data_IF_622600406032
#
_entry.id   IF_622600406032
#
_cell.length_a   1.000
_cell.length_b   1.000
_cell.length_c   1.000
_cell.angle_alpha   90.00
_cell.angle_beta   90.00
_cell.angle_gamma   90.00
#
_symmetry.space_group_name_H-M   'P 1'
#
loop_
_entity.id
_entity.type
_entity.pdbx_description
1 polymer ?
#
# COMPACT_ATOMS: atom_id res chain seq x y z
N UNK A 1 -13.98 19.30 11.24
CA UNK A 1 -13.30 19.21 12.18
C UNK A 1 -12.05 18.03 11.73
N UNK A 2 -10.86 18.80 11.59
CA UNK A 2 -9.33 18.04 11.26
C UNK A 2 -9.26 16.86 11.92
N UNK A 3 -8.73 16.09 11.16
CA UNK A 3 -8.32 14.67 11.59
C UNK A 3 -6.62 14.31 11.98
N UNK A 4 -6.29 15.50 12.59
CA UNK A 4 -4.83 15.58 12.83
C UNK A 4 -5.07 14.64 14.40
N UNK A 5 -3.69 13.73 14.18
CA UNK A 5 -2.96 12.76 15.27
C UNK A 5 -1.64 13.51 15.57
N UNK A 6 -1.59 13.08 17.03
CA UNK A 6 -0.02 13.41 17.98
C UNK A 6 0.16 12.19 17.77
N UNK A 7 1.53 12.20 16.61
CA UNK A 7 2.64 10.83 17.03
C UNK A 7 3.54 11.06 18.56
N UNK A 8 4.43 9.94 19.03
CA UNK A 8 4.96 9.76 20.23
C UNK A 8 5.97 10.70 20.12
N UNK A 9 6.60 10.95 18.84
CA UNK A 9 8.22 11.45 18.59
C UNK A 9 7.93 12.83 17.68
N UNK A 10 8.98 13.47 17.15
CA UNK A 10 9.17 14.69 17.20
C UNK A 10 8.33 14.66 15.21
N UNK A 11 7.67 15.69 14.95
CA UNK A 11 7.22 15.47 13.66
C UNK A 11 7.95 15.58 12.37
N UNK A 12 8.45 14.87 11.36
CA UNK A 12 9.30 14.76 10.71
C UNK A 12 9.21 16.27 9.64
N UNK A 13 10.24 16.92 9.69
CA UNK A 13 9.85 18.00 8.71
C UNK A 13 9.73 18.41 7.22
N UNK A 14 10.36 16.94 6.87
CA UNK A 14 9.95 16.90 5.03
C UNK A 14 8.67 15.59 5.57
N UNK A 15 7.29 16.46 4.83
CA UNK A 15 6.09 15.02 4.91
C UNK A 15 5.78 14.70 3.54
N UNK A 16 6.18 14.76 2.68
CA UNK A 16 6.87 13.83 1.65
C UNK A 16 7.90 13.85 1.17
N UNK A 17 8.06 11.82 1.24
CA UNK A 17 9.76 11.63 0.47
C UNK A 17 9.00 11.19 -0.56
N UNK A 18 10.09 10.91 -1.81
CA UNK A 18 9.95 10.85 -3.23
C UNK A 18 11.32 10.57 -3.56
N UNK A 19 11.00 9.90 -4.80
CA UNK A 19 12.28 9.87 -5.91
C UNK A 19 11.99 9.11 -7.00
N UNK A 20 12.26 9.88 -8.13
CA UNK A 20 11.91 9.54 -9.48
C UNK A 20 12.33 8.08 -9.90
N UNK A 21 11.95 7.14 -10.53
CA UNK A 21 11.86 6.15 -10.95
C UNK A 21 11.46 5.25 -12.39
N UNK A 22 11.91 4.42 -12.78
CA UNK A 22 11.36 3.76 -13.81
C UNK A 22 10.72 2.39 -13.17
N UNK A 23 9.35 2.28 -13.90
CA UNK A 23 8.97 1.18 -13.82
C UNK A 23 8.23 0.45 -14.76
N UNK A 24 8.52 -0.94 -14.41
CA UNK A 24 8.75 -1.94 -15.78
C UNK A 24 7.64 -3.22 -15.61
N UNK A 25 6.68 -3.48 -16.42
CA UNK A 25 5.48 -4.48 -16.52
C UNK A 25 6.13 -5.45 -16.72
N UNK A 26 5.44 -6.63 -15.12
CA UNK A 26 6.11 -7.53 -15.14
C UNK A 26 4.62 -8.51 -14.90
N UNK A 27 4.62 -9.94 -15.37
CA UNK A 27 3.87 -11.02 -15.14
C UNK A 27 4.41 -11.82 -14.88
N UNK A 28 4.41 -12.23 -13.46
CA UNK A 28 5.29 -13.26 -12.86
C UNK A 28 4.36 -14.50 -12.12
N UNK A 29 5.12 -15.11 -12.31
CA UNK A 29 4.57 -16.57 -11.73
C UNK A 29 4.90 -16.78 -10.60
N UNK A 30 3.94 -16.77 -9.04
CA UNK A 30 3.89 -16.94 -8.07
C UNK A 30 4.06 -18.76 -7.78
N UNK A 31 4.57 -18.94 -6.94
CA UNK A 31 4.64 -20.76 -6.49
C UNK A 31 3.94 -21.11 -5.47
N UNK A 32 2.55 -21.93 -5.19
CA UNK A 32 2.60 -22.30 -3.87
C UNK A 32 3.56 -23.25 -3.77
N UNK A 33 3.22 -23.51 -2.24
CA UNK A 33 3.71 -24.02 -1.19
C UNK A 33 4.78 -23.53 -0.63
N UNK A 34 4.84 -22.71 -0.84
CA UNK A 34 5.91 -21.68 0.12
C UNK A 34 5.12 -20.59 1.15
N UNK A 35 6.00 -19.67 1.44
CA UNK A 35 5.33 -18.34 2.49
C UNK A 35 5.04 -17.20 1.21
N UNK A 36 4.36 -16.32 0.89
CA UNK A 36 3.97 -15.52 0.17
C UNK A 36 4.60 -14.13 -0.04
N UNK A 37 5.43 -13.71 0.81
CA UNK A 37 6.34 -13.19 1.01
C UNK A 37 7.43 -13.36 0.09
N UNK A 38 7.96 -14.81 0.60
CA UNK A 38 8.80 -15.43 -0.40
C UNK A 38 8.70 -16.03 -2.07
N UNK A 39 7.63 -16.06 -2.52
CA UNK A 39 7.39 -16.13 -3.32
C UNK A 39 7.02 -15.10 -4.33
N UNK A 40 6.95 -14.34 -3.68
CA UNK A 40 6.42 -12.83 -4.37
C UNK A 40 8.08 -12.01 -4.41
N UNK A 41 8.96 -12.33 -3.68
CA UNK A 41 10.53 -11.98 -3.69
C UNK A 41 11.40 -13.04 -4.55
N UNK A 42 10.80 -14.05 -4.83
CA UNK A 42 11.40 -14.62 -5.78
C UNK A 42 10.90 -14.54 -7.29
N UNK A 43 9.59 -14.25 -7.25
CA UNK A 43 9.64 -14.29 -8.72
C UNK A 43 10.00 -13.06 -9.12
N UNK A 44 9.87 -11.78 -8.44
CA UNK A 44 10.37 -10.07 -8.82
C UNK A 44 12.33 -10.15 -9.17
N UNK A 45 12.92 -11.32 -8.46
CA UNK A 45 14.18 -12.05 -8.23
C UNK A 45 14.94 -12.42 -9.96
N UNK A 46 13.57 -13.44 -9.99
CA UNK A 46 13.77 -14.29 -11.43
C UNK A 46 13.71 -13.44 -12.27
N UNK A 47 12.95 -11.92 -12.65
CA UNK A 47 12.98 -11.11 -13.42
C UNK A 47 14.30 -9.87 -13.24
N UNK A 48 15.00 -9.89 -12.20
CA UNK A 48 16.26 -9.19 -12.03
C UNK A 48 15.56 -8.02 -11.25
N UNK A 49 14.51 -8.12 -10.54
CA UNK A 49 14.26 -6.76 -9.47
C UNK A 49 14.41 -7.45 -8.26
N UNK A 50 14.50 -6.46 -7.41
CA UNK A 50 14.32 -5.88 -6.04
C UNK A 50 13.30 -5.48 -5.36
N UNK A 51 12.97 -4.89 -5.77
CA UNK A 51 12.05 -3.56 -5.67
C UNK A 51 10.65 -3.89 -6.95
N UNK A 52 9.68 -3.80 -5.93
CA UNK A 52 8.18 -3.47 -7.29
C UNK A 52 7.12 -3.41 -6.22
N UNK A 53 6.00 -3.40 -7.15
CA UNK A 53 4.54 -3.38 -6.61
C UNK A 53 3.78 -4.28 -7.51
N UNK A 54 2.90 -4.92 -6.28
CA UNK A 54 2.16 -6.37 -7.26
C UNK A 54 0.77 -6.35 -6.95
N UNK A 55 0.19 -6.62 -8.07
CA UNK A 55 -1.49 -6.66 -7.75
C UNK A 55 -1.70 -8.59 -7.84
N UNK A 56 -2.62 -8.55 -6.63
CA UNK A 56 -3.19 -10.09 -6.65
C UNK A 56 -5.06 -9.52 -7.08
N UNK A 57 -5.30 -10.52 -8.17
CA UNK A 57 -6.78 -10.24 -8.25
C UNK A 57 -6.81 -11.58 -8.62
N UNK A 58 -8.62 -11.81 -7.62
CA UNK A 58 -9.25 -13.14 -8.18
C UNK A 58 -8.46 -14.36 -8.17
N UNK A 59 -7.59 -14.40 -6.44
CA UNK A 59 -6.37 -15.46 -6.24
C UNK A 59 -6.94 -16.10 -4.80
N UNK A 60 -6.67 -17.48 -5.35
CA UNK A 60 -7.15 -18.68 -4.36
C UNK A 60 -6.36 -18.59 -3.71
N UNK A 61 -6.21 -18.69 -1.63
CA UNK A 61 -4.98 -18.92 -0.79
C UNK A 61 -5.47 -20.18 -0.03
N UNK A 62 -4.58 -20.89 0.30
CA UNK A 62 -4.94 -22.65 1.11
C UNK A 62 -4.95 -21.65 2.49
N UNK A 63 -3.86 -20.39 2.85
CA UNK A 63 -4.38 -19.84 4.14
C UNK A 63 -4.03 -18.14 3.82
N UNK A 64 -4.32 -17.47 4.44
CA UNK A 64 -4.51 -15.62 5.02
C UNK A 64 -4.71 -15.91 6.47
N UNK A 65 -3.24 -15.05 6.83
CA UNK A 65 -3.00 -14.61 7.88
C UNK A 65 -3.41 -13.07 8.01
N UNK A 66 -3.71 -12.11 8.29
CA UNK A 66 -3.93 -11.03 8.62
C UNK A 66 -4.30 -10.17 9.79
N UNK A 67 -3.91 -9.05 9.98
CA UNK A 67 -4.39 -8.29 10.86
C UNK A 67 -5.23 -6.74 10.71
N UNK A 68 -6.29 -6.20 11.38
CA UNK A 68 -6.80 -5.10 10.95
C UNK A 68 -6.08 -3.88 12.27
N UNK A 69 -6.55 -2.93 11.67
CA UNK A 69 -6.49 -1.78 12.53
C UNK A 69 -7.36 -2.03 14.45
N UNK A 70 -6.80 -1.66 15.51
CA UNK A 70 -7.14 -2.05 16.76
C UNK A 70 -6.93 -1.09 17.53
N UNK A 71 -7.53 -0.47 18.99
CA UNK A 71 -7.21 0.70 19.78
C UNK A 71 -6.12 0.04 20.45
N UNK A 72 -4.90 1.07 20.81
CA UNK A 72 -3.86 0.61 21.71
C UNK A 72 -4.26 0.34 22.83
N UNK A 73 -3.60 -0.57 23.22
CA UNK A 73 -3.67 -0.84 24.86
C UNK A 73 -2.97 0.57 25.68
N UNK A 74 -3.89 1.13 26.24
CA UNK A 74 -3.28 2.45 27.65
C UNK A 74 -2.82 3.51 26.79
N UNK A 75 -2.09 4.36 27.00
CA UNK A 75 -1.66 5.83 26.41
C UNK A 75 -0.22 4.70 24.79
N UNK A 76 -0.50 4.20 24.77
CA UNK A 76 0.29 3.26 23.81
C UNK A 76 0.49 4.42 22.42
N UNK A 77 0.66 3.70 21.20
CA UNK A 77 1.08 4.36 20.06
C UNK A 77 -0.25 4.89 19.30
N UNK A 78 -0.58 5.88 18.57
CA UNK A 78 -1.43 6.12 17.72
C UNK A 78 -2.56 4.88 17.41
N UNK A 79 -1.69 3.96 16.71
CA UNK A 79 -2.20 3.02 15.87
C UNK A 79 -1.49 1.39 16.53
N UNK A 80 -2.61 0.25 16.42
CA UNK A 80 -2.31 -0.91 17.13
C UNK A 80 -3.09 -2.10 15.80
N UNK A 81 -2.37 -2.92 15.90
CA UNK A 81 -3.03 -3.81 15.27
C UNK A 81 -3.66 -5.27 15.74
N UNK A 82 -4.86 -5.83 15.62
CA UNK A 82 -5.74 -6.98 16.32
C UNK A 82 -4.87 -7.93 16.70
N UNK A 83 -5.04 -8.74 17.33
CA UNK A 83 -5.01 -10.38 16.99
C UNK A 83 -4.93 -10.94 15.88
N UNK A 84 -4.11 -11.40 14.89
CA UNK A 84 -4.00 -12.39 14.10
C UNK A 84 -5.33 -13.01 13.80
N UNK A 85 -6.41 -12.60 12.63
CA UNK A 85 -7.22 -13.48 11.88
C UNK A 85 -6.68 -14.23 11.15
N UNK A 86 -7.11 -15.51 10.74
CA UNK A 86 -6.62 -16.38 9.78
C UNK A 86 -8.09 -16.91 9.23
N UNK A 87 -8.06 -16.91 7.95
CA UNK A 87 -8.85 -17.69 6.83
C UNK A 87 -8.17 -18.88 6.40
N UNK A 88 -8.67 -20.13 6.10
CA UNK A 88 -8.81 -21.17 5.18
C UNK A 88 -9.37 -22.09 5.16
N UNK A 89 -9.78 -22.43 3.63
CA UNK A 89 -9.38 -21.45 2.62
C UNK A 89 -10.06 -19.66 2.70
N UNK A 90 -8.96 -18.89 1.89
CA UNK A 90 -9.74 -18.01 1.34
C UNK A 90 -9.46 -17.58 -0.04
N UNK A 91 -10.11 -16.46 -0.77
CA UNK A 91 -10.05 -15.95 -2.20
C UNK A 91 -9.82 -14.85 -2.15
N UNK A 92 -8.72 -13.78 -2.28
CA UNK A 92 -8.28 -12.27 -2.59
C UNK A 92 -8.81 -11.87 -3.44
N UNK A 93 -10.19 -11.18 -3.05
CA UNK A 93 -10.34 -10.17 -4.20
C UNK A 93 -9.48 -9.16 -5.30
N UNK A 94 -9.01 -8.36 -4.77
CA UNK A 94 -7.72 -7.42 -4.72
C UNK A 94 -7.00 -7.53 -3.56
N UNK A 95 -5.30 -7.42 -3.46
CA UNK A 95 -4.24 -6.78 -2.92
C UNK A 95 -3.52 -6.41 -3.64
N UNK A 96 -2.79 -5.39 -3.07
CA UNK A 96 -2.05 -4.47 -3.22
C UNK A 96 -0.39 -4.68 -2.68
N UNK A 97 0.72 -5.39 -3.11
CA UNK A 97 1.86 -5.19 -2.45
C UNK A 97 3.22 -4.87 -3.41
N UNK A 98 3.66 -3.86 -2.12
CA UNK A 98 4.77 -3.45 -2.23
C UNK A 98 6.14 -4.64 -1.70
N UNK A 99 6.96 -4.60 -2.68
CA UNK A 99 8.07 -5.58 -1.85
C UNK A 99 9.77 -4.18 -1.98
N UNK A 100 10.11 -4.28 -0.81
CA UNK A 100 11.25 -3.75 -1.05
C UNK A 100 12.31 -4.10 0.41
N UNK A 101 12.76 -3.95 1.16
CA UNK A 101 14.15 -4.24 1.56
C UNK A 101 14.16 -4.01 3.11
N UNK A 102 14.46 -4.42 4.46
CA UNK A 102 14.40 -4.35 5.66
C UNK A 102 15.70 -5.31 6.36
N UNK A 103 16.48 -4.81 6.55
CA UNK A 103 17.72 -5.05 7.17
C UNK A 103 18.43 -5.64 6.21
N UNK A 104 18.94 -4.90 4.82
CA UNK A 104 19.44 -5.85 4.01
C UNK A 104 18.63 -6.98 3.22
N UNK A 105 17.23 -7.74 4.17
CA UNK A 105 16.61 -8.76 3.10
C UNK A 105 14.98 -8.34 2.14
N UNK A 106 14.84 -8.94 1.56
CA UNK A 106 13.56 -8.68 0.96
C UNK A 106 12.38 -8.70 2.14
N UNK A 107 11.56 -7.36 2.33
CA UNK A 107 10.47 -7.22 2.79
C UNK A 107 9.17 -6.63 1.80
N UNK A 108 8.43 -7.62 2.05
CA UNK A 108 6.90 -7.29 1.87
C UNK A 108 5.58 -6.41 2.76
N UNK A 109 5.20 -5.44 2.01
CA UNK A 109 4.42 -4.88 2.96
C UNK A 109 2.81 -5.37 2.26
N UNK A 110 1.85 -5.72 2.08
CA UNK A 110 0.14 -5.51 1.50
C UNK A 110 -0.67 -5.53 2.44
N UNK A 111 -1.96 -4.59 1.67
CA UNK A 111 -3.16 -4.55 1.79
C UNK A 111 -3.99 -5.20 1.35
N UNK A 112 -5.24 -6.01 1.10
CA UNK A 112 -6.24 -6.57 0.63
C UNK A 112 -7.58 -6.03 1.02
N UNK A 113 -8.13 -6.95 0.02
CA UNK A 113 -10.11 -7.82 0.52
C UNK A 113 -10.12 -8.80 -0.36
N UNK A 114 -10.61 -9.90 0.80
CA UNK A 114 -10.58 -11.01 0.04
C UNK A 114 -11.89 -11.55 1.54
N UNK A 115 -12.17 -12.80 0.95
CA UNK A 115 -13.36 -13.69 1.47
C UNK A 115 -13.09 -14.99 2.30
N UNK A 116 -13.60 -15.46 3.37
CA UNK A 116 -13.57 -17.00 3.68
C UNK A 116 -14.82 -17.47 2.67
N UNK A 117 -14.30 -19.24 3.55
CA UNK A 117 -15.70 -19.58 3.82
C UNK A 117 -16.78 -19.10 3.33
N UNK A 118 -17.13 -18.26 4.59
CA UNK A 118 -18.44 -17.98 4.71
C UNK A 118 -18.64 -16.61 3.60
N UNK A 119 -17.96 -16.54 2.82
CA UNK A 119 -18.35 -15.33 2.29
C UNK A 119 -18.12 -13.76 2.51
N UNK A 120 -17.76 -13.81 3.88
CA UNK A 120 -18.36 -12.65 4.49
C UNK A 120 -16.72 -11.53 3.65
N UNK A 121 -17.18 -10.65 3.61
CA UNK A 121 -15.94 -9.43 2.89
C UNK A 121 -15.09 -8.94 4.11
N UNK A 122 -13.93 -9.34 3.85
CA UNK A 122 -12.59 -8.75 5.20
C UNK A 122 -11.82 -8.13 4.42
N UNK A 123 -10.67 -7.29 4.95
CA UNK A 123 -9.51 -6.65 4.40
C UNK A 123 -8.38 -5.80 5.83
N UNK A 124 -7.39 -5.79 5.49
CA UNK A 124 -6.52 -5.83 6.17
C UNK A 124 -5.11 -5.94 5.71
N UNK A 125 -4.33 -5.44 6.78
CA UNK A 125 -2.46 -5.92 6.56
C UNK A 125 -2.40 -7.20 6.36
N UNK A 126 -1.66 -8.07 5.37
CA UNK A 126 -1.17 -9.12 5.23
C UNK A 126 -0.39 -9.11 5.95
N UNK A 127 0.03 -10.59 6.43
CA UNK A 127 1.27 -11.57 7.25
C UNK A 127 2.03 -12.16 5.93
N UNK A 128 2.43 -11.73 5.24
CA UNK A 128 3.07 -11.93 3.91
C UNK A 128 3.95 -13.66 4.26
N UNK A 129 4.83 -13.73 5.59
CA UNK A 129 5.40 -14.83 5.82
C UNK A 129 4.45 -16.01 6.61
N UNK A 130 3.16 -15.37 6.66
CA UNK A 130 1.90 -16.37 7.24
C UNK A 130 0.61 -16.87 6.25
N UNK A 131 1.16 -16.04 5.41
CA UNK A 131 -0.33 -16.91 4.14
C UNK A 131 0.67 -17.49 2.87
N UNK A 132 -0.22 -18.73 2.38
CA UNK A 132 -0.31 -19.47 1.58
C UNK A 132 -0.95 -19.23 0.17
N UNK A 133 -0.36 -19.54 -0.90
CA UNK A 133 -1.36 -19.22 -2.15
C UNK A 133 -2.07 -21.21 -2.08
N UNK A 134 -2.87 -21.21 -3.18
CA UNK A 134 -3.59 -22.24 -2.50
C UNK A 134 -3.00 -23.39 -3.96
N UNK A 135 -2.88 -22.65 -5.21
CA UNK A 135 -2.24 -23.18 -6.39
C UNK A 135 -0.92 -21.81 -7.19
N UNK A 136 -0.43 -22.59 -7.76
CA UNK A 136 0.66 -21.66 -8.51
C UNK A 136 -0.03 -20.50 -9.16
N UNK A 137 0.23 -19.21 -9.70
CA UNK A 137 -0.60 -18.36 -10.01
C UNK A 137 0.28 -17.27 -10.97
N UNK A 138 -0.35 -16.73 -11.85
CA UNK A 138 0.13 -15.48 -12.14
C UNK A 138 -0.70 -14.28 -12.29
N UNK A 139 0.49 -13.07 -11.53
CA UNK A 139 0.21 -12.02 -11.20
C UNK A 139 1.00 -10.99 -11.98
N UNK A 140 0.27 -9.62 -12.11
CA UNK A 140 1.11 -8.34 -12.43
C UNK A 140 1.41 -7.44 -11.92
N UNK A 141 2.53 -6.95 -12.49
CA UNK A 141 3.03 -5.91 -11.39
C UNK A 141 4.21 -5.14 -11.95
N UNK A 142 4.70 -4.20 -11.35
CA UNK A 142 5.96 -3.04 -11.65
C UNK A 142 7.17 -3.67 -10.90
N UNK A 143 8.27 -4.33 -11.73
CA UNK A 143 9.63 -3.86 -11.16
C UNK A 143 10.01 -2.61 -11.49
N UNK A 144 10.91 -2.34 -10.23
CA UNK A 144 11.06 -0.93 -9.93
C UNK A 144 13.34 -0.63 -10.21
N UNK A 145 13.24 0.40 -10.53
CA UNK A 145 14.70 0.61 -10.99
C UNK A 145 14.91 2.18 -10.64
N UNK A 146 16.21 2.78 -9.85
CA UNK A 146 16.18 4.22 -9.92
C UNK A 146 15.95 4.81 -8.44
N UNK A 147 14.54 4.08 -8.03
CA UNK A 147 14.00 3.71 -6.57
C UNK A 147 13.47 2.51 -6.12
N UNK A 148 13.73 2.41 -4.74
CA UNK A 148 13.51 1.33 -4.09
C UNK A 148 13.04 1.98 -2.68
N UNK A 149 11.96 0.70 -2.00
CA UNK A 149 11.55 0.91 -0.93
C UNK A 149 12.57 0.48 0.16
N UNK A 150 13.01 1.22 1.15
CA UNK A 150 13.72 0.44 2.53
C UNK A 150 12.78 0.97 3.58
N UNK A 151 12.88 -0.42 4.78
CA UNK A 151 12.01 -0.38 5.64
C UNK A 151 13.38 -0.07 6.80
N UNK A 152 12.90 1.21 7.50
CA UNK A 152 13.51 1.44 8.84
C UNK A 152 12.85 2.17 10.58
N UNK A 153 13.05 2.35 11.22
CA UNK A 153 12.63 2.57 12.19
C UNK A 153 12.35 4.12 12.08
N UNK A 154 11.43 4.78 12.45
CA UNK A 154 10.93 5.47 12.08
C UNK A 154 10.29 6.79 13.74
N UNK A 155 11.07 7.73 13.95
CA UNK A 155 11.25 8.40 14.87
C UNK A 155 9.67 9.11 15.58
N UNK A 156 8.90 9.60 14.62
CA UNK A 156 7.91 10.33 14.44
C UNK A 156 6.83 9.09 14.82
N UNK A 157 6.37 8.34 14.49
CA UNK A 157 5.42 7.20 14.64
C UNK A 157 6.18 6.20 15.57
N UNK A 158 7.08 6.06 15.33
CA UNK A 158 7.84 4.62 16.56
C UNK A 158 7.75 3.27 15.64
N UNK A 159 7.27 3.72 14.38
CA UNK A 159 7.13 2.69 13.78
C UNK A 159 8.24 1.90 13.08
N UNK A 160 8.35 1.28 12.14
CA UNK A 160 9.27 0.39 10.93
C UNK A 160 8.50 1.06 9.75
N UNK A 161 8.82 1.64 9.29
CA UNK A 161 8.37 2.06 8.04
C UNK A 161 9.25 2.63 6.67
N UNK A 162 8.62 2.36 5.36
CA UNK A 162 9.32 2.49 4.12
C UNK A 162 9.55 3.66 4.11
N UNK A 163 10.46 3.61 3.13
CA UNK A 163 10.86 4.91 2.84
C UNK A 163 11.68 4.98 1.67
N UNK A 164 12.09 5.60 0.22
CA UNK A 164 12.27 5.87 -0.71
C UNK A 164 13.58 6.02 -0.64
N UNK A 165 14.44 5.17 -1.29
CA UNK A 165 16.03 5.30 -1.51
C UNK A 165 16.27 5.40 -2.61
N UNK A 166 17.44 5.85 -3.25
CA UNK A 166 17.51 6.14 -4.77
C UNK A 166 18.33 4.50 -4.68
N UNK A 167 18.12 3.61 -5.88
CA UNK A 167 18.37 2.42 -6.27
C UNK A 167 19.35 2.51 -8.01
N UNK A 168 20.11 1.51 -8.21
CA UNK A 168 20.30 1.14 -9.38
C UNK A 168 19.67 1.64 -10.92
N UNK A 169 19.91 2.39 -11.38
CA UNK A 169 18.77 2.47 -12.93
C UNK A 169 18.47 1.43 -13.75
N UNK A 170 17.76 0.78 -14.50
CA UNK A 170 18.00 -0.10 -15.81
C UNK A 170 17.03 0.47 -16.98
N UNK A 171 17.42 0.44 -18.09
CA UNK A 171 17.56 0.61 -19.44
C UNK A 171 16.09 0.51 -19.55
N UNK A 172 15.29 1.21 -20.12
CA UNK A 172 13.44 0.56 -20.40
C UNK A 172 12.82 1.18 -19.26
N UNK A 173 11.36 0.94 -19.21
CA UNK A 173 10.45 1.03 -18.65
C UNK A 173 9.70 2.27 -18.29
N UNK A 174 8.42 2.65 -18.11
CA UNK A 174 7.74 3.83 -17.61
C UNK A 174 8.16 4.62 -16.56
N UNK A 175 8.18 5.67 -17.35
CA UNK A 175 9.08 7.45 -15.64
C UNK A 175 8.11 6.92 -14.88
N UNK A 176 8.50 6.89 -13.51
CA UNK A 176 7.52 6.84 -12.54
C UNK A 176 7.97 7.43 -11.09
N UNK A 177 7.71 8.04 -9.88
CA UNK A 177 7.58 8.00 -8.67
C UNK A 177 7.01 7.51 -8.12
N UNK A 178 8.05 6.82 -7.26
CA UNK A 178 7.91 5.62 -5.86
C UNK A 178 7.56 7.10 -4.78
N UNK A 179 6.73 7.43 -3.96
CA UNK A 179 6.36 8.14 -2.46
C UNK A 179 6.02 7.41 -1.75
N UNK A 180 6.33 8.06 -0.80
CA UNK A 180 5.65 7.78 0.94
C UNK A 180 4.98 9.34 1.57
N UNK A 181 4.18 8.94 1.94
CA UNK A 181 3.41 9.94 2.66
C UNK A 181 3.19 9.88 3.91
N UNK A 182 3.90 10.78 4.99
CA UNK A 182 3.56 10.99 6.35
C UNK A 182 2.59 11.39 6.95
N UNK A 183 2.21 10.89 8.81
CA UNK A 183 0.92 11.44 9.09
C UNK A 183 0.51 12.91 9.04
N UNK A 184 -0.59 13.01 8.78
CA UNK A 184 -1.71 14.49 8.81
C UNK A 184 -1.59 14.57 7.38
N UNK A 185 -1.19 14.23 6.59
CA UNK A 185 -0.65 14.70 5.47
C UNK A 185 -2.29 14.75 4.26
N UNK A 186 -2.90 15.08 3.66
CA UNK A 186 -3.76 15.12 3.29
C UNK A 186 -3.38 14.21 1.62
N UNK A 187 -3.79 13.29 0.91
CA UNK A 187 -3.25 12.21 0.32
C UNK A 187 -3.20 12.52 -1.35
N UNK A 188 -4.80 13.22 -0.97
CA UNK A 188 -4.91 13.45 -2.59
C UNK A 188 -4.21 14.60 -2.99
N UNK A 189 -4.29 15.57 -2.41
CA UNK A 189 -3.56 17.03 -2.78
C UNK A 189 -1.62 17.01 -2.67
N UNK A 190 -1.63 15.80 -1.64
CA UNK A 190 -0.09 15.85 -1.81
C UNK A 190 0.79 14.43 -2.78
N UNK A 191 -0.31 13.55 -3.66
CA UNK A 191 -0.35 13.01 -4.47
C UNK A 191 -0.28 13.72 -6.11
N UNK A 192 -1.20 15.26 -6.43
CA UNK A 192 -1.04 15.63 -6.83
C UNK A 192 -0.13 16.61 -7.21
N UNK A 193 0.47 17.10 -6.44
CA UNK A 193 1.73 17.77 -5.83
C UNK A 193 2.76 17.10 -6.19
N UNK A 194 2.78 16.08 -6.09
CA UNK A 194 4.22 15.32 -6.27
C UNK A 194 4.04 15.04 -7.49
N UNK A 195 2.90 14.64 -8.45
CA UNK A 195 2.97 14.31 -9.95
C UNK A 195 2.89 15.65 -10.88
N UNK A 196 3.00 17.26 -10.02
CA UNK A 196 3.16 18.26 -10.80
C UNK A 196 4.46 18.83 -10.37
N UNK A 197 5.48 18.28 -9.34
CA UNK A 197 6.86 18.40 -9.41
C UNK A 197 7.94 17.49 -10.15
N UNK A 198 7.20 16.44 -10.59
CA UNK A 198 7.66 15.57 -11.41
C UNK A 198 7.25 15.47 -12.91
N UNK A 199 6.85 16.49 -13.47
CA UNK A 199 6.25 16.88 -14.67
C UNK A 199 5.24 15.47 -15.24
N UNK A 200 4.35 14.93 -14.38
CA UNK A 200 3.72 13.95 -14.62
C UNK A 200 2.02 14.73 -15.11
N UNK A 201 1.94 14.54 -16.00
CA UNK A 201 0.82 15.44 -16.23
C UNK A 201 -0.53 14.51 -16.67
N UNK A 202 -0.33 12.87 -16.73
CA UNK A 202 -1.32 11.84 -16.25
C UNK A 202 -0.63 11.22 -15.34
N UNK A 203 -1.07 10.48 -14.64
CA UNK A 203 -0.71 9.30 -14.17
C UNK A 203 -1.76 8.44 -13.74
N UNK A 204 -1.05 7.38 -13.56
CA UNK A 204 -1.57 5.98 -12.56
C UNK A 204 -1.37 5.89 -11.35
N UNK A 205 -2.20 6.09 -10.11
CA UNK A 205 -1.70 5.56 -9.10
C UNK A 205 -1.77 4.02 -8.49
N UNK A 206 -1.01 3.11 -7.77
CA UNK A 206 -1.00 2.30 -6.78
C UNK A 206 -0.66 2.75 -5.82
N UNK A 207 -0.85 1.91 -4.85
CA UNK A 207 -0.64 1.98 -3.77
C UNK A 207 -1.25 1.53 -2.59
N UNK A 208 -1.05 2.06 -1.16
CA UNK A 208 -1.49 1.31 0.35
C UNK A 208 -1.22 2.06 1.10
N UNK A 209 -1.67 1.75 2.67
CA UNK A 209 -1.20 2.59 3.33
C UNK A 209 -2.03 2.62 4.52
N UNK A 210 -2.27 4.27 5.70
CA UNK A 210 -3.44 4.20 6.42
C UNK A 210 -3.92 5.47 6.70
N UNK A 211 -4.81 5.81 7.13
CA UNK A 211 -5.74 6.92 7.88
C UNK A 211 -6.88 7.27 8.79
N UNK A 212 -6.30 8.31 9.12
CA UNK A 212 -7.26 8.67 9.95
C UNK A 212 -8.77 8.40 10.04
N UNK A 213 -9.54 7.28 10.32
CA UNK A 213 -10.32 6.94 9.65
C UNK A 213 -10.43 6.55 8.49
N UNK A 214 -11.99 6.63 7.46
CA UNK A 214 -11.58 7.56 6.30
C UNK A 214 -12.94 7.90 5.76
N UNK A 215 -12.95 9.08 4.37
CA UNK A 215 -14.02 9.73 4.35
C UNK A 215 -14.13 9.26 2.68
N UNK A 216 -15.25 8.74 2.70
CA UNK A 216 -15.64 8.46 1.35
C UNK A 216 -16.77 9.16 0.35
N UNK A 217 -16.90 9.29 -0.68
CA UNK A 217 -17.75 10.73 -0.96
C UNK A 217 -18.86 10.31 -1.30
N UNK A 218 -19.19 8.98 -1.44
CA UNK A 218 -20.69 8.25 -1.40
C UNK A 218 -21.13 7.72 0.30
N UNK A 219 -20.43 6.91 0.57
CA UNK A 219 -20.38 5.79 1.58
C UNK A 219 -20.44 6.66 2.67
N UNK A 220 -20.80 5.70 3.77
CA UNK A 220 -20.82 5.92 5.41
C UNK A 220 -18.98 6.00 5.23
N UNK A 221 -18.26 7.14 6.01
CA UNK A 221 -16.81 6.58 6.40
C UNK A 221 -16.67 5.74 7.78
N UNK A 222 -15.52 5.52 7.73
CA UNK A 222 -14.93 5.15 8.72
C UNK A 222 -14.65 6.20 9.62
N UNK A 223 -14.86 5.94 11.58
CA UNK A 223 -14.99 7.14 12.43
C UNK A 223 -13.95 6.82 13.29
N UNK A 224 -12.60 5.68 13.06
CA UNK A 224 -11.49 5.18 14.08
C UNK A 224 -10.75 6.19 13.65
N UNK A 225 -9.39 5.86 15.16
CA UNK A 225 -8.58 6.89 14.95
C UNK A 225 -7.36 6.22 14.16
N UNK A 226 -7.70 5.13 13.00
CA UNK A 226 -6.61 4.34 11.81
C UNK A 226 -7.34 3.16 11.62
N UNK A 227 -7.30 3.63 10.04
CA UNK A 227 -8.32 2.29 8.87
C UNK A 227 -6.96 2.26 8.24
N UNK A 228 -6.58 0.54 7.77
CA UNK A 228 -5.97 0.60 6.53
C UNK A 228 -6.70 0.85 5.10
N UNK A 229 -6.06 1.08 3.87
CA UNK A 229 -5.92 1.81 2.87
C UNK A 229 -5.40 0.85 1.69
N UNK A 230 -6.30 0.09 0.56
CA UNK A 230 -5.37 -0.29 -0.67
C UNK A 230 -6.04 0.99 -2.00
N UNK A 231 -5.15 1.07 -3.02
CA UNK A 231 -5.71 1.34 -3.48
C UNK A 231 -6.25 0.75 -4.96
N UNK A 232 -7.37 0.90 -4.93
CA UNK A 232 -8.46 -0.19 -6.20
C UNK A 232 -7.58 0.64 -7.20
N UNK A 233 -8.69 1.85 -7.81
CA UNK A 233 -8.03 2.53 -8.78
C UNK A 233 -7.30 3.79 -8.47
N UNK A 234 -6.53 4.20 -8.87
CA UNK A 234 -5.51 6.02 -8.99
C UNK A 234 -5.25 6.20 -9.83
N UNK A 235 -5.81 8.06 -10.13
CA UNK A 235 -4.97 8.37 -11.30
C UNK A 235 -4.79 9.78 -10.49
N UNK A 236 -4.10 10.38 -11.29
CA UNK A 236 -3.77 12.33 -11.48
C UNK A 236 -4.22 12.27 -12.85
N UNK A 237 -4.74 13.55 -13.49
CA UNK A 237 -5.31 14.07 -14.32
C UNK A 237 -5.96 15.27 -14.45
N UNK A 238 -5.61 16.12 -15.36
CA UNK A 238 -5.69 17.71 -14.98
C UNK A 238 -5.31 18.16 -13.84
N UNK A 239 -4.35 18.02 -13.15
CA UNK A 239 -3.63 18.34 -11.82
C UNK A 239 -4.24 17.99 -10.79
N UNK A 240 -5.42 16.99 -10.70
CA UNK A 240 -6.38 16.68 -9.61
C UNK A 240 -5.86 14.93 -9.03
N UNK A 241 -5.35 14.37 -8.33
CA UNK A 241 -5.40 13.10 -7.87
C UNK A 241 -6.84 12.68 -7.69
N UNK A 242 -6.85 11.58 -7.79
CA UNK A 242 -8.53 10.82 -7.20
C UNK A 242 -7.81 9.20 -7.15
N UNK A 243 -8.43 9.01 -5.93
CA UNK A 243 -8.42 7.34 -5.22
C UNK A 243 -9.60 6.86 -5.02
N UNK A 244 -10.03 5.93 -5.72
CA UNK A 244 -10.81 4.51 -5.30
C UNK A 244 -10.15 3.61 -4.46
N UNK A 245 -10.57 3.34 -3.38
CA UNK A 245 -10.11 2.54 -2.48
C UNK A 245 -11.11 1.58 -1.66
N UNK A 246 -10.50 0.25 -0.92
CA UNK A 246 -11.01 0.13 0.11
C UNK A 246 -10.59 0.37 1.08
N UNK A 247 -10.98 0.49 2.59
CA UNK A 247 -10.28 0.55 3.88
C UNK A 247 -11.24 -0.13 4.71
N UNK A 248 -10.59 -0.18 6.31
CA UNK A 248 -11.24 -1.08 7.03
C UNK A 248 -10.48 -0.01 8.28
N UNK A 249 -11.12 -0.44 9.60
CA UNK A 249 -10.97 0.00 10.77
C UNK A 249 -11.27 -0.99 11.41
N UNK A 250 -11.67 -0.81 12.93
CA UNK A 250 -11.88 -1.46 14.12
C UNK A 250 -13.05 -2.34 13.95
N UNK A 251 -14.03 -2.75 13.33
CA UNK A 251 -14.64 -3.12 13.35
C UNK A 251 -14.78 -4.21 12.60
N UNK A 252 -13.46 -4.04 11.71
CA UNK A 252 -13.26 -5.04 10.59
C UNK A 252 -14.26 -5.19 9.27
N UNK A 253 -14.73 -4.46 9.18
CA UNK A 253 -15.80 -3.99 7.80
C UNK A 253 -15.05 -3.90 6.63
N UNK A 254 -15.09 -3.51 6.31
CA UNK A 254 -14.20 -2.88 4.45
C UNK A 254 -15.84 -2.31 4.07
N UNK A 255 -14.59 -0.70 4.02
CA UNK A 255 -15.94 0.15 3.28
C UNK A 255 -15.14 0.30 1.39
N UNK A 256 -15.88 0.27 0.72
CA UNK A 256 -15.20 0.64 -0.65
C UNK A 256 -15.74 1.74 -1.11
N UNK A 257 -15.19 2.75 -1.90
CA UNK A 257 -15.49 3.89 -2.64
C UNK A 257 -14.57 5.13 -2.95
N UNK A 258 -14.85 5.78 -3.49
CA UNK A 258 -14.01 7.07 -3.68
C UNK A 258 -13.64 7.84 -2.71
N UNK A 259 -12.32 8.37 -2.44
CA UNK A 259 -11.74 8.79 -1.35
C UNK A 259 -12.55 10.40 -1.55
N UNK A 260 -13.34 11.01 -0.17
CA UNK A 260 -13.74 12.39 -0.33
C UNK A 260 -12.26 13.22 -0.36
N UNK A 261 -11.76 14.83 -1.15
CA UNK A 261 -10.92 15.57 -1.11
C UNK A 261 -10.92 16.18 0.44
N UNK A 262 -9.75 16.45 0.53
CA UNK A 262 -9.54 17.94 1.44
C UNK A 262 -9.77 17.20 2.74
N UNK A 263 -10.56 15.89 3.06
CA UNK A 263 -10.97 15.66 4.65
C UNK A 263 -10.03 14.52 4.84
N UNK A 264 -9.73 13.58 4.42
CA UNK A 264 -8.62 12.33 4.42
C UNK A 264 -7.21 12.85 5.25
N UNK A 265 -6.63 12.14 6.41
CA UNK A 265 -5.44 12.19 6.84
C UNK A 265 -4.89 10.92 6.87
N UNK A 266 -3.75 10.86 6.62
CA UNK A 266 -2.42 10.01 6.45
C UNK A 266 -2.41 9.39 7.82
N UNK A 267 -2.83 8.36 8.55
CA UNK A 267 -2.56 7.68 10.09
C UNK A 267 -0.60 7.28 10.05
N UNK A 268 -0.52 6.51 9.54
CA UNK A 268 0.66 6.22 9.68
C UNK A 268 1.43 6.79 8.35
N UNK A 269 1.49 5.61 7.33
CA UNK A 269 2.00 6.13 6.26
C UNK A 269 1.30 5.89 5.08
N UNK A 270 1.35 6.40 4.11
CA UNK A 270 1.06 5.55 2.57
C UNK A 270 2.05 5.51 1.71
N UNK A 271 2.09 4.20 1.02
CA UNK A 271 3.31 4.32 -0.01
C UNK A 271 2.40 4.03 -1.53
N UNK A 272 3.38 4.63 -2.26
CA UNK A 272 2.31 5.32 -3.59
C UNK A 272 3.46 5.34 -4.68
N UNK A 273 2.61 4.28 -5.81
CA UNK A 273 3.69 4.52 -7.04
C UNK A 273 2.79 5.12 -8.19
N UNK A 274 3.47 6.38 -8.67
CA UNK A 274 2.56 6.53 -9.53
C UNK A 274 3.25 6.56 -11.10
N UNK A 275 2.46 5.83 -11.77
CA UNK A 275 3.00 5.67 -13.22
C UNK A 275 2.75 6.27 -14.09
N UNK A 276 3.67 6.81 -14.95
CA UNK A 276 3.41 7.82 -15.83
C UNK A 276 2.38 7.38 -16.73
N UNK A 277 1.50 7.95 -17.33
CA UNK A 277 0.41 7.73 -18.50
C UNK A 277 1.11 8.40 -19.75
N UNK A 278 1.16 7.85 -21.27
CA UNK A 278 0.94 8.54 -22.10
C UNK A 278 0.11 9.29 -22.59
N UNK A 279 0.53 10.73 -22.44
CA UNK A 279 -0.46 12.16 -22.28
C UNK A 279 -1.44 11.32 -23.58
N UNK A 280 -2.93 11.29 -22.93
CA UNK A 280 -3.80 11.20 -24.28
C UNK A 280 -3.76 12.57 -24.63
N UNK A 281 -3.62 12.80 -25.87
CA UNK A 281 -3.79 13.47 -27.04
C UNK A 281 -5.62 13.99 -27.17
#
# INVERSE_FOLDING_TARGET
>A
MTRDLVHPGPTAPRRVAELACHAHPLLLRLRAGMPLDAAVAEAFAAEGFAAGYLRLCDVAMARLDFVCPAPAPGHGPVAWYSATARLAPARVEAAGLHLGTRDGAPFLHGHGLWRGADGVPRAGHLLGPDCRLAEDVWAEGWGLSGAALEAAPDDETGFTLFAPRPAPKRPGGVPAVLCTLRPNVEPLSALAAVAARHGLGSARIEGLGSLVGAAFAAEAGIGDVAAELLVLRGAVSAGAARLEAVAVGFDGGPVRGALQAGVNRVCVTCEMLLLAEPGGA
#
